data_IF_431409892741
#
_entry.id   IF_431409892741
#
_cell.length_a   1.000
_cell.length_b   1.000
_cell.length_c   1.000
_cell.angle_alpha   90.00
_cell.angle_beta   90.00
_cell.angle_gamma   90.00
#
_symmetry.space_group_name_H-M   'P 1'
#
loop_
_entity.id
_entity.type
_entity.pdbx_description
1 polymer ?
#
# COMPACT_ATOMS: atom_id res chain seq x y z
N UNK A 1 -0.67 -17.26 -16.61
CA UNK A 1 0.50 -16.55 -16.31
C UNK A 1 -0.29 -14.75 -15.48
N UNK A 2 0.31 -14.28 -14.63
CA UNK A 2 -0.41 -13.59 -13.85
C UNK A 2 0.00 -12.19 -14.82
N UNK A 3 -0.65 -11.93 -15.94
CA UNK A 3 -0.40 -10.63 -16.86
C UNK A 3 -0.02 -9.42 -15.83
N UNK A 4 -0.52 -9.26 -14.63
CA UNK A 4 0.36 -7.58 -13.77
C UNK A 4 1.22 -8.48 -12.87
N UNK A 5 1.56 -9.83 -12.92
CA UNK A 5 2.68 -9.62 -11.24
C UNK A 5 1.86 -9.74 -9.85
N UNK A 6 0.48 -9.88 -9.88
CA UNK A 6 -0.15 -10.13 -8.73
C UNK A 6 -1.21 -10.73 -8.82
N UNK A 7 -2.28 -10.95 -7.74
CA UNK A 7 -3.02 -11.74 -7.60
C UNK A 7 -4.32 -10.67 -6.75
N UNK A 8 -5.66 -10.43 -6.97
CA UNK A 8 -6.63 -9.83 -6.28
C UNK A 8 -7.33 -10.97 -5.69
N UNK A 9 -7.78 -10.49 -4.21
CA UNK A 9 -8.82 -11.54 -3.34
C UNK A 9 -9.16 -9.95 -2.85
N UNK A 10 -11.11 -10.42 -2.79
CA UNK A 10 -11.78 -9.11 -2.26
C UNK A 10 -13.20 -9.93 -0.96
N UNK A 11 -12.84 -9.24 -0.39
CA UNK A 11 -14.30 -9.48 0.75
C UNK A 11 -14.95 -8.32 1.05
N UNK A 12 -15.98 -8.80 0.05
CA UNK A 12 -17.34 -8.00 -0.18
C UNK A 12 -17.89 -7.57 1.07
N UNK A 13 -18.20 -8.38 1.63
CA UNK A 13 -19.13 -7.83 3.14
C UNK A 13 -18.47 -7.14 3.87
N UNK A 14 -16.95 -7.09 3.87
CA UNK A 14 -15.73 -6.46 4.56
C UNK A 14 -15.49 -5.60 4.09
N UNK A 15 -15.88 -5.15 2.68
CA UNK A 15 -14.97 -3.94 2.02
C UNK A 15 -13.52 -3.99 2.20
N UNK A 16 -13.46 -5.27 1.75
CA UNK A 16 -11.66 -5.27 1.95
C UNK A 16 -11.01 -5.52 0.29
N UNK A 17 -10.16 -5.38 -0.17
CA UNK A 17 -9.70 -5.77 -1.03
C UNK A 17 -7.55 -5.72 -0.64
N UNK A 18 -7.29 -7.54 -0.88
CA UNK A 18 -5.83 -7.70 -0.75
C UNK A 18 -5.28 -7.78 -2.09
N UNK A 19 -4.02 -6.92 -2.35
CA UNK A 19 -3.70 -7.19 -3.03
C UNK A 19 -2.10 -7.78 -3.36
N UNK A 20 -1.93 -9.11 -3.89
CA UNK A 20 -0.99 -10.07 -3.31
C UNK A 20 0.15 -10.19 -4.60
N UNK A 21 1.77 -8.69 -4.03
CA UNK A 21 2.48 -9.06 -5.35
C UNK A 21 3.47 -10.21 -5.18
N UNK A 22 4.02 -10.49 -6.39
CA UNK A 22 4.69 -11.35 -6.42
C UNK A 22 6.38 -10.50 -7.64
N UNK A 23 7.37 -10.77 -6.81
CA UNK A 23 8.50 -10.73 -7.27
C UNK A 23 8.41 -9.39 -8.11
N UNK A 24 9.00 -8.39 -8.42
CA UNK A 24 9.31 -7.44 -9.15
C UNK A 24 7.98 -6.54 -9.93
N UNK A 25 6.71 -7.02 -8.99
CA UNK A 25 5.85 -6.16 -9.59
C UNK A 25 5.72 -4.79 -9.48
N UNK A 26 5.59 -4.32 -10.47
CA UNK A 26 5.06 -2.70 -10.08
C UNK A 26 3.44 -2.50 -9.92
N UNK A 27 2.83 -1.71 -8.86
CA UNK A 27 1.63 -1.23 -8.71
C UNK A 27 1.28 0.19 -8.94
N UNK A 28 0.38 1.06 -10.28
CA UNK A 28 0.39 1.70 -10.56
C UNK A 28 -1.04 2.52 -9.63
N UNK A 29 -0.92 3.23 -8.56
CA UNK A 29 -1.46 3.44 -7.68
C UNK A 29 -3.06 4.19 -8.35
N UNK A 30 -2.47 5.09 -9.04
CA UNK A 30 -3.63 5.99 -10.26
C UNK A 30 -4.60 5.07 -10.66
N UNK A 31 -4.03 3.71 -11.16
CA UNK A 31 -5.03 2.70 -12.08
C UNK A 31 -5.12 1.90 -11.25
N UNK A 32 -4.94 1.11 -10.34
CA UNK A 32 -5.35 0.23 -9.35
C UNK A 32 -6.84 -0.26 -9.09
N UNK A 33 -7.98 1.09 -8.67
CA UNK A 33 -9.14 0.95 -8.79
C UNK A 33 -9.90 0.07 -10.07
N UNK A 34 -9.76 1.09 -11.41
CA UNK A 34 -9.67 0.36 -12.73
C UNK A 34 -9.20 -0.97 -12.72
N UNK A 35 -8.10 -1.03 -12.63
CA UNK A 35 -7.66 -2.74 -12.70
C UNK A 35 -8.51 -3.68 -11.35
N UNK A 36 -8.83 -3.28 -10.37
CA UNK A 36 -9.35 -3.97 -8.89
C UNK A 36 -11.03 -4.52 -10.07
N UNK A 37 -11.53 -3.17 -10.30
CA UNK A 37 -12.75 -3.47 -10.96
C UNK A 37 -12.62 -4.35 -12.67
N UNK A 38 -12.04 -4.10 -13.39
CA UNK A 38 -11.89 -5.16 -14.24
C UNK A 38 -11.58 -6.83 -14.02
N UNK A 39 -11.02 -7.08 -13.20
CA UNK A 39 -10.55 -8.09 -12.73
C UNK A 39 -11.59 -8.99 -11.74
N UNK A 40 -12.67 -8.18 -11.74
CA UNK A 40 -14.03 -8.94 -10.90
C UNK A 40 -15.23 -8.64 -12.26
N UNK A 41 -14.64 -8.36 -13.36
CA UNK A 41 -15.73 -8.38 -14.48
C UNK A 41 -16.38 -10.19 -14.61
N UNK A 42 -15.08 -10.57 -14.49
CA UNK A 42 -15.85 -12.19 -14.77
C UNK A 42 -16.44 -13.17 -13.72
N UNK A 43 -16.76 -12.08 -12.60
CA UNK A 43 -17.38 -13.14 -11.78
C UNK A 43 -18.86 -12.42 -10.96
N UNK A 44 -20.09 -13.51 -11.61
CA UNK A 44 -20.86 -12.49 -11.14
C UNK A 44 -21.49 -12.41 -9.72
N UNK A 45 -20.49 -12.84 -9.07
CA UNK A 45 -20.71 -12.27 -7.32
C UNK A 45 -20.30 -10.83 -6.80
N UNK A 46 -19.50 -10.18 -7.70
CA UNK A 46 -19.03 -8.87 -7.75
C UNK A 46 -19.48 -7.77 -8.86
N UNK A 47 -20.17 -8.18 -9.63
CA UNK A 47 -20.64 -7.62 -10.64
C UNK A 47 -21.74 -5.91 -10.19
N UNK A 48 -22.44 -6.19 -9.31
CA UNK A 48 -22.93 -5.15 -8.54
C UNK A 48 -22.14 -4.17 -7.93
N UNK A 49 -20.44 -4.25 -7.50
CA UNK A 49 -19.88 -3.42 -7.22
C UNK A 49 -19.12 -2.36 -8.52
N UNK A 50 -19.56 -1.11 -7.57
CA UNK A 50 -19.22 -0.26 -9.10
C UNK A 50 -18.03 0.32 -8.44
N UNK A 51 -17.03 1.20 -9.16
CA UNK A 51 -16.19 1.95 -9.27
C UNK A 51 -16.18 3.05 -7.66
N UNK A 52 -16.98 3.47 -7.57
CA UNK A 52 -17.60 3.97 -6.45
C UNK A 52 -17.46 3.23 -5.26
N UNK A 53 -17.91 2.22 -5.29
CA UNK A 53 -17.96 1.45 -3.87
C UNK A 53 -16.39 0.81 -3.74
N UNK A 54 -16.21 0.97 -4.83
CA UNK A 54 -14.02 0.91 -4.45
C UNK A 54 -13.39 1.68 -4.02
N UNK A 55 -13.59 3.23 -4.38
CA UNK A 55 -13.18 3.74 -3.66
C UNK A 55 -13.14 3.92 -2.09
N UNK A 56 -14.29 2.89 -1.26
CA UNK A 56 -14.59 2.79 -0.04
C UNK A 56 -13.91 1.99 1.00
N UNK A 57 -13.49 1.19 -0.42
CA UNK A 57 -12.86 -0.65 0.25
C UNK A 57 -11.46 0.04 0.66
N UNK A 58 -11.03 -0.98 2.23
CA UNK A 58 -9.61 -0.77 2.45
C UNK A 58 -8.63 -1.62 1.30
N UNK A 59 -7.99 -1.04 0.67
CA UNK A 59 -6.79 -2.04 0.30
C UNK A 59 -5.80 -2.21 0.71
N UNK A 60 -5.17 -3.32 0.65
CA UNK A 60 -3.89 -3.84 1.87
C UNK A 60 -3.04 -4.49 0.91
N UNK A 61 -1.89 -4.12 0.52
CA UNK A 61 -0.69 -4.66 -0.34
C UNK A 61 -0.07 -6.02 0.33
N UNK A 62 0.19 -6.81 -0.06
CA UNK A 62 1.12 -8.04 0.73
C UNK A 62 1.99 -8.35 -0.54
N UNK A 63 3.46 -8.28 0.16
CA UNK A 63 4.54 -8.97 -0.49
C UNK A 63 5.25 -10.20 -0.53
N UNK A 64 5.05 -11.11 -1.25
CA UNK A 64 5.48 -12.60 -0.32
C UNK A 64 4.93 -13.36 0.81
N UNK A 65 3.43 -12.54 1.15
CA UNK A 65 2.39 -12.82 2.14
C UNK A 65 3.03 -12.04 3.22
N UNK A 66 3.35 -11.27 3.34
CA UNK A 66 4.22 -9.60 4.40
C UNK A 66 3.32 -8.57 3.85
N UNK A 67 2.32 -8.17 5.04
CA UNK A 67 1.42 -6.97 5.16
C UNK A 67 2.15 -5.38 4.78
N UNK A 68 2.65 -4.63 3.68
CA UNK A 68 2.95 -3.15 3.61
C UNK A 68 1.98 -2.87 4.29
N UNK A 69 2.16 -2.20 5.54
CA UNK A 69 1.64 -1.21 6.11
C UNK A 69 1.75 0.05 5.41
N UNK A 70 2.83 0.39 4.32
CA UNK A 70 3.09 1.71 4.41
C UNK A 70 3.80 2.38 5.52
N UNK A 71 4.10 3.75 5.39
CA UNK A 71 4.68 4.35 6.65
C UNK A 71 3.83 5.96 6.36
N UNK A 72 3.36 6.35 7.92
CA UNK A 72 3.01 7.70 7.93
C UNK A 72 4.31 9.16 7.95
N UNK A 73 4.26 9.67 6.45
CA UNK A 73 5.35 10.80 6.37
C UNK A 73 4.51 11.64 7.62
N UNK A 74 5.45 12.21 8.73
CA UNK A 74 5.30 13.17 9.41
C UNK A 74 5.67 14.66 8.39
N UNK A 75 4.64 15.50 8.37
CA UNK A 75 4.75 16.81 7.35
C UNK A 75 5.96 17.28 7.35
N UNK A 76 6.05 17.71 9.18
CA UNK A 76 7.35 18.55 9.50
C UNK A 76 8.35 17.71 8.60
N UNK A 77 8.96 16.31 8.57
CA UNK A 77 10.15 15.82 8.25
C UNK A 77 9.82 14.49 7.25
N UNK A 78 9.71 14.85 6.11
CA UNK A 78 9.20 14.26 5.31
C UNK A 78 10.47 12.87 4.33
N UNK A 79 11.45 13.06 5.00
CA UNK A 79 12.64 11.90 5.09
C UNK A 79 12.81 10.79 6.25
N UNK A 80 11.82 11.29 7.07
CA UNK A 80 11.94 10.31 8.56
C UNK A 80 10.98 9.48 8.38
N UNK A 81 11.39 8.28 8.72
CA UNK A 81 10.32 7.15 8.85
C UNK A 81 10.09 5.97 9.63
N UNK A 82 9.37 5.66 10.56
CA UNK A 82 9.21 5.19 12.05
C UNK A 82 7.91 5.08 12.34
N UNK A 83 7.50 4.24 13.48
CA UNK A 83 6.50 4.27 14.07
C UNK A 83 6.17 5.18 14.80
N UNK A 84 5.42 5.89 14.35
CA UNK A 84 4.41 7.47 15.08
C UNK A 84 3.37 6.63 16.11
N UNK A 85 3.06 7.31 17.48
CA UNK A 85 2.41 7.61 18.45
C UNK A 85 1.12 8.07 18.05
N UNK A 86 0.20 8.18 19.23
CA UNK A 86 -0.86 8.50 19.27
C UNK A 86 -1.50 9.84 19.26
N UNK A 87 -0.06 10.77 19.27
CA UNK A 87 0.39 11.95 19.68
C UNK A 87 1.15 12.74 18.24
N UNK A 88 1.20 12.05 17.32
CA UNK A 88 2.04 11.87 16.13
C UNK A 88 3.55 12.05 16.32
N UNK A 89 4.00 11.41 17.45
CA UNK A 89 5.63 11.45 17.71
C UNK A 89 5.93 10.38 17.34
N UNK A 90 7.68 9.85 16.65
CA UNK A 90 8.35 8.87 16.74
C UNK A 90 8.04 8.36 17.89
N UNK A 91 7.99 7.16 18.30
CA UNK A 91 8.33 6.32 19.34
C UNK A 91 9.78 5.60 19.54
N UNK A 92 10.92 6.48 19.72
CA UNK A 92 12.42 6.56 20.29
C UNK A 92 12.34 5.40 20.48
N UNK A 93 12.10 4.19 21.00
CA UNK A 93 11.95 3.22 21.52
C UNK A 93 12.43 2.09 20.27
N UNK A 94 11.71 2.68 19.35
CA UNK A 94 11.72 1.84 17.91
C UNK A 94 12.62 2.29 16.93
N UNK A 95 13.33 1.28 15.71
CA UNK A 95 13.76 1.53 14.54
C UNK A 95 12.87 3.13 14.17
N UNK A 96 14.11 4.15 13.70
CA UNK A 96 13.85 5.19 13.05
C UNK A 96 14.60 5.30 11.61
N UNK A 97 14.06 5.67 10.71
CA UNK A 97 14.89 5.63 9.59
C UNK A 97 15.06 7.14 8.62
N UNK A 98 16.22 7.42 8.39
CA UNK A 98 16.09 8.70 7.45
C UNK A 98 17.05 8.12 6.27
N UNK A 99 16.20 8.97 5.06
CA UNK A 99 16.40 8.63 4.02
C UNK A 99 17.33 10.02 3.74
N UNK A 100 18.93 10.11 2.60
CA UNK A 100 19.39 10.81 2.74
C UNK A 100 20.22 10.58 0.77
N UNK A 101 19.94 11.12 0.52
CA UNK A 101 20.78 11.38 -1.10
C UNK A 101 22.24 11.21 -1.04
N UNK A 102 22.76 10.22 -1.03
CA UNK A 102 24.20 9.59 -0.69
C UNK A 102 25.34 10.38 -1.43
N UNK A 103 24.93 12.24 -1.81
CA UNK A 103 26.24 12.59 -1.87
C UNK A 103 26.32 13.60 -0.61
N UNK A 104 25.74 13.48 0.51
CA UNK A 104 26.05 14.90 1.65
C UNK A 104 26.22 13.85 2.97
N UNK A 105 26.93 12.66 2.73
CA UNK A 105 27.10 12.17 4.27
C UNK A 105 28.56 12.84 5.19
N UNK A 106 29.13 13.96 4.68
CA UNK A 106 30.04 14.67 5.35
C UNK A 106 29.56 15.86 6.33
N UNK A 107 28.12 16.43 5.88
CA UNK A 107 27.60 17.40 6.72
C UNK A 107 26.78 17.16 7.84
N UNK A 108 26.51 15.59 8.14
CA UNK A 108 26.02 15.75 9.76
C UNK A 108 27.11 14.25 10.78
N UNK A 109 27.98 15.29 10.87
CA UNK A 109 28.76 14.70 12.81
C UNK A 109 28.83 16.18 13.65
#
# INVERSE_FOLDING_TARGET
>A
MLENGFYISIHKEKQIVHINCIDSTTLDCKTIHNTILESLRDNESYQDISLQDLYNYEIYVFLDSILLNGSKEIESHPLYFGEIDKEGVFVESKPMYYLQGGEDIDSVI
#
